data_IF_590533627454
#
_entry.id   IF_590533627454
#
_cell.length_a   1.000
_cell.length_b   1.000
_cell.length_c   1.000
_cell.angle_alpha   90.00
_cell.angle_beta   90.00
_cell.angle_gamma   90.00
#
_symmetry.space_group_name_H-M   'P 1'
#
loop_
_entity.id
_entity.type
_entity.pdbx_description
1 polymer ?
#
# COMPACT_ATOMS: atom_id res chain seq x y z
N UNK A 1 -32.73 1.81 15.86
CA UNK A 1 -31.17 1.56 15.62
C UNK A 1 -30.97 3.44 15.06
N UNK A 2 -29.58 3.83 15.51
CA UNK A 2 -28.96 4.97 14.94
C UNK A 2 -28.41 4.88 14.05
N UNK A 3 -28.39 6.22 12.51
CA UNK A 3 -28.06 5.92 11.50
C UNK A 3 -26.21 6.12 11.54
N UNK A 4 -25.66 6.38 12.75
CA UNK A 4 -24.44 5.81 12.89
C UNK A 4 -24.04 4.60 13.01
N UNK A 5 -24.69 4.14 14.06
CA UNK A 5 -24.39 2.60 14.09
C UNK A 5 -24.48 1.56 13.15
N UNK A 6 -25.27 2.18 12.05
CA UNK A 6 -25.49 0.98 10.61
C UNK A 6 -24.29 1.58 9.85
N UNK A 7 -23.83 2.80 9.85
CA UNK A 7 -22.47 3.33 9.17
C UNK A 7 -21.66 2.58 9.47
N UNK A 8 -20.87 2.32 11.11
CA UNK A 8 -20.03 1.75 11.43
C UNK A 8 -20.04 -0.10 11.32
N UNK A 9 -21.01 -0.52 11.25
CA UNK A 9 -21.54 -1.99 11.11
C UNK A 9 -21.31 -2.28 9.50
N UNK A 10 -21.95 -1.39 8.55
CA UNK A 10 -21.75 -1.21 6.86
C UNK A 10 -19.87 -1.58 6.59
N UNK A 11 -19.02 -0.07 7.31
CA UNK A 11 -17.75 -0.20 7.38
C UNK A 11 -17.49 -1.22 7.35
N UNK A 12 -16.98 -1.95 8.79
CA UNK A 12 -16.86 -2.99 9.25
C UNK A 12 -17.35 -4.25 8.01
N UNK A 13 -18.28 -4.55 7.88
CA UNK A 13 -18.77 -5.39 6.51
C UNK A 13 -18.11 -5.02 5.38
N UNK A 14 -17.19 -4.17 5.09
CA UNK A 14 -16.51 -3.66 3.66
C UNK A 14 -17.44 -3.16 2.89
N UNK A 15 -18.98 -2.74 3.02
CA UNK A 15 -19.62 -2.26 2.06
C UNK A 15 -19.00 -0.81 1.57
N UNK A 16 -19.64 -0.71 0.37
CA UNK A 16 -19.50 0.42 -0.81
C UNK A 16 -19.42 1.27 -0.11
N UNK A 17 -19.40 2.45 -1.05
CA UNK A 17 -19.11 4.08 -0.52
C UNK A 17 -20.74 4.30 0.19
N UNK A 18 -20.89 5.05 1.20
CA UNK A 18 -22.17 4.81 2.20
C UNK A 18 -22.16 6.82 2.11
N UNK A 19 -23.07 7.04 2.04
CA UNK A 19 -23.58 8.50 1.49
C UNK A 19 -24.74 8.78 2.29
N UNK A 20 -24.33 9.75 3.64
CA UNK A 20 -25.57 9.80 4.76
C UNK A 20 -25.86 11.09 4.70
N UNK A 21 -27.38 10.98 4.68
CA UNK A 21 -28.36 11.80 4.21
C UNK A 21 -29.11 12.68 5.38
N UNK A 22 -29.36 13.59 6.07
CA UNK A 22 -29.83 13.91 7.35
C UNK A 22 -30.69 15.04 7.09
N UNK A 23 -31.94 15.34 8.10
CA UNK A 23 -32.65 16.63 8.02
C UNK A 23 -32.50 17.52 8.65
N UNK A 24 -31.51 17.36 9.88
CA UNK A 24 -30.76 18.22 10.85
C UNK A 24 -29.61 18.00 10.94
N UNK A 25 -28.63 18.72 9.88
CA UNK A 25 -27.59 18.68 9.14
C UNK A 25 -26.94 19.71 10.52
N UNK A 26 -25.76 19.60 11.57
CA UNK A 26 -25.14 20.69 12.09
C UNK A 26 -23.47 19.93 11.63
N UNK A 27 -22.10 21.27 11.73
CA UNK A 27 -21.39 20.48 11.23
C UNK A 27 -20.62 19.27 11.89
N UNK A 28 -20.77 19.09 13.58
CA UNK A 28 -20.53 18.51 14.40
C UNK A 28 -21.01 17.08 13.93
N UNK A 29 -22.16 16.66 13.37
CA UNK A 29 -22.63 15.45 12.83
C UNK A 29 -22.31 14.77 11.25
N UNK A 30 -22.01 15.89 10.48
CA UNK A 30 -20.90 15.98 9.57
C UNK A 30 -19.97 15.52 9.73
N UNK A 31 -19.26 15.93 10.64
CA UNK A 31 -17.56 15.20 10.53
C UNK A 31 -17.71 14.53 11.70
N UNK A 32 -18.55 14.14 12.57
CA UNK A 32 -19.13 12.27 12.86
C UNK A 32 -19.11 11.74 12.20
N UNK A 33 -19.87 11.97 10.93
CA UNK A 33 -20.37 10.70 10.04
C UNK A 33 -18.92 10.21 9.06
N UNK A 34 -17.90 11.67 8.83
CA UNK A 34 -17.06 11.38 8.00
C UNK A 34 -15.92 10.82 9.04
N UNK A 35 -15.72 11.00 10.11
CA UNK A 35 -14.50 10.02 11.11
C UNK A 35 -15.14 8.75 10.93
N UNK A 36 -16.61 8.33 11.26
CA UNK A 36 -17.06 6.91 11.47
C UNK A 36 -17.09 6.42 9.82
N UNK A 37 -16.48 6.58 9.08
CA UNK A 37 -16.08 6.40 7.65
C UNK A 37 -17.61 6.66 6.07
N UNK A 38 -18.30 7.59 6.14
CA UNK A 38 -19.04 8.18 5.34
C UNK A 38 -18.19 8.83 4.39
N UNK A 39 -18.50 8.32 3.46
CA UNK A 39 -18.51 8.43 2.21
C UNK A 39 -18.07 10.18 1.54
N UNK A 40 -19.45 10.83 1.84
CA UNK A 40 -20.08 11.54 2.24
C UNK A 40 -21.52 11.96 3.15
N UNK A 41 -21.86 13.71 3.04
CA UNK A 41 -22.98 13.83 4.21
C UNK A 41 -23.76 14.62 3.41
N UNK A 42 -24.95 14.20 2.99
CA UNK A 42 -26.03 15.38 2.44
C UNK A 42 -27.12 15.95 3.40
N UNK A 43 -27.37 17.02 3.53
CA UNK A 43 -28.49 17.92 3.83
C UNK A 43 -29.75 18.03 3.05
N UNK A 44 -30.97 17.58 3.32
CA UNK A 44 -32.35 18.00 3.30
C UNK A 44 -32.46 19.37 3.44
N UNK A 45 -32.98 20.17 2.20
CA UNK A 45 -33.53 19.63 1.10
C UNK A 45 -32.71 18.85 0.24
N UNK A 46 -33.01 18.04 -0.83
CA UNK A 46 -31.62 17.44 -1.75
C UNK A 46 -31.58 17.91 -3.09
N UNK A 47 -30.77 18.59 -3.13
CA UNK A 47 -30.62 19.15 -4.87
C UNK A 47 -30.09 17.86 -5.41
N UNK A 48 -30.94 17.08 -6.87
CA UNK A 48 -30.86 16.05 -7.86
C UNK A 48 -29.31 16.33 -8.43
N UNK A 49 -28.81 17.63 -8.28
CA UNK A 49 -27.56 18.05 -8.88
C UNK A 49 -26.50 17.67 -7.83
N UNK A 50 -26.50 17.68 -6.72
CA UNK A 50 -25.63 17.34 -5.69
C UNK A 50 -25.66 16.45 -5.38
N UNK A 51 -26.67 14.95 -5.41
CA UNK A 51 -26.98 13.68 -5.01
C UNK A 51 -26.51 13.04 -6.09
N UNK A 52 -26.58 13.67 -7.54
CA UNK A 52 -26.28 12.71 -8.80
C UNK A 52 -24.32 13.09 -8.91
N UNK A 53 -23.78 14.43 -8.16
CA UNK A 53 -22.72 14.61 -8.19
C UNK A 53 -21.56 13.78 -7.24
N UNK A 54 -21.99 13.60 -5.98
CA UNK A 54 -21.79 12.92 -4.92
C UNK A 54 -21.70 11.25 -5.26
N UNK A 55 -23.19 10.84 -5.44
CA UNK A 55 -22.79 9.39 -5.52
C UNK A 55 -21.56 9.10 -7.43
N UNK A 56 -21.89 9.99 -7.99
CA UNK A 56 -20.45 9.86 -9.51
C UNK A 56 -19.36 9.47 -8.59
N UNK A 57 -18.97 10.42 -7.85
CA UNK A 57 -17.69 10.88 -7.48
C UNK A 57 -17.36 9.45 -6.37
N UNK A 58 -18.34 8.86 -5.91
CA UNK A 58 -18.25 7.56 -4.77
C UNK A 58 -18.51 6.55 -4.96
N UNK A 59 -18.60 6.26 -6.84
CA UNK A 59 -18.44 5.24 -7.35
C UNK A 59 -17.60 5.07 -8.24
N UNK A 60 -16.83 6.28 -8.70
CA UNK A 60 -15.74 6.28 -9.65
C UNK A 60 -14.76 5.82 -8.38
N UNK A 61 -14.41 6.74 -7.40
CA UNK A 61 -13.40 5.86 -5.96
C UNK A 61 -13.78 4.56 -6.12
N UNK A 62 -14.56 3.90 -6.08
CA UNK A 62 -14.94 2.38 -6.12
C UNK A 62 -14.68 2.04 -6.71
N UNK A 63 -14.39 2.06 -8.08
CA UNK A 63 -14.12 1.49 -9.50
C UNK A 63 -12.71 1.60 -9.76
N UNK A 64 -11.76 2.53 -9.02
CA UNK A 64 -10.74 2.69 -9.08
C UNK A 64 -9.57 1.59 -7.77
N UNK A 65 -10.42 2.04 -7.05
CA UNK A 65 -10.08 1.11 -5.58
C UNK A 65 -10.68 -0.34 -6.06
N UNK A 66 -11.26 -1.03 -7.09
CA UNK A 66 -11.69 -2.27 -7.51
C UNK A 66 -10.32 -2.40 -8.23
N UNK A 67 -10.28 -2.05 -8.99
CA UNK A 67 -9.07 -1.59 -10.23
C UNK A 67 -7.68 -2.04 -9.32
N UNK A 68 -7.44 -1.12 -8.59
CA UNK A 68 -6.27 -1.47 -7.81
C UNK A 68 -6.28 -2.49 -7.10
N UNK A 69 -7.34 -3.10 -6.89
CA UNK A 69 -6.94 -4.46 -5.55
C UNK A 69 -7.11 -5.62 -6.95
N UNK A 70 -7.61 -5.60 -8.09
CA UNK A 70 -7.82 -6.64 -9.46
C UNK A 70 -6.06 -6.98 -9.85
N UNK A 71 -5.94 -5.80 -9.89
CA UNK A 71 -3.94 -5.55 -10.62
C UNK A 71 -3.22 -5.67 -9.82
N UNK A 72 -3.43 -5.54 -8.13
CA UNK A 72 -2.52 -6.16 -6.61
C UNK A 72 -3.27 -7.79 -6.94
N UNK A 73 -3.95 -8.64 -7.50
CA UNK A 73 -4.53 -9.89 -7.46
C UNK A 73 -3.49 -10.48 -8.64
N UNK A 74 -3.91 -9.99 -9.70
CA UNK A 74 -3.10 -10.59 -10.73
C UNK A 74 -1.64 -10.39 -10.49
N UNK A 75 -0.93 -9.85 -9.91
CA UNK A 75 0.24 -9.39 -10.00
C UNK A 75 0.80 -11.01 -8.50
N UNK A 76 -0.23 -10.56 -7.37
CA UNK A 76 -0.06 -11.52 -6.21
C UNK A 76 -0.18 -13.30 -6.73
N UNK A 77 -0.56 -13.74 -8.05
CA UNK A 77 -0.87 -15.06 -8.35
C UNK A 77 0.10 -15.17 -9.03
N UNK A 78 0.92 -14.56 -9.74
CA UNK A 78 1.92 -14.71 -10.17
C UNK A 78 3.51 -15.29 -9.82
N UNK A 79 2.95 -14.42 -8.17
CA UNK A 79 4.78 -14.52 -6.77
C UNK A 79 4.07 -15.57 -5.87
N UNK A 80 3.79 -16.74 -5.65
CA UNK A 80 3.43 -17.77 -4.95
C UNK A 80 4.40 -18.77 -4.96
N UNK A 81 4.94 -19.21 -3.63
CA UNK A 81 5.89 -19.88 -2.84
C UNK A 81 5.17 -21.10 -3.72
N UNK A 82 5.63 -21.76 -3.95
CA UNK A 82 5.35 -23.69 -4.57
C UNK A 82 5.85 -24.57 -4.29
N UNK A 83 6.09 -25.63 -3.67
CA UNK A 83 6.92 -26.99 -3.27
C UNK A 83 6.39 -27.16 -2.07
N UNK A 84 6.21 -29.07 -2.08
CA UNK A 84 5.49 -29.72 -1.29
C UNK A 84 7.01 -29.93 -0.39
N UNK A 85 8.57 -29.78 -0.84
CA UNK A 85 9.68 -30.20 0.51
C UNK A 85 9.73 -29.98 1.48
N UNK A 86 10.56 -30.56 1.96
CA UNK A 86 10.72 -29.94 3.74
C UNK A 86 11.18 -28.78 3.87
N UNK A 87 12.28 -28.52 2.68
CA UNK A 87 12.54 -27.40 2.97
C UNK A 87 11.77 -25.92 2.71
N UNK A 88 11.20 -26.27 1.36
CA UNK A 88 9.64 -25.21 1.36
C UNK A 88 9.13 -25.14 2.64
N UNK A 89 8.56 -26.40 3.07
CA UNK A 89 7.15 -25.83 4.38
C UNK A 89 8.41 -25.41 5.94
N UNK A 90 9.85 -25.72 5.66
CA UNK A 90 10.55 -25.21 6.53
C UNK A 90 10.51 -23.30 6.56
N UNK A 91 10.94 -22.96 5.31
CA UNK A 91 10.83 -21.87 4.73
C UNK A 91 9.56 -20.66 4.80
N UNK A 92 8.59 -21.53 4.39
CA UNK A 92 6.96 -20.97 4.68
C UNK A 92 6.93 -20.64 6.15
N UNK A 93 6.84 -21.85 6.94
CA UNK A 93 7.06 -21.61 8.15
C UNK A 93 7.99 -20.52 8.90
N UNK A 94 9.32 -20.37 8.66
CA UNK A 94 9.97 -19.09 9.11
C UNK A 94 9.31 -17.56 8.36
N UNK A 95 8.67 -17.80 7.24
CA UNK A 95 8.13 -16.63 6.63
C UNK A 95 6.71 -16.00 7.01
N UNK A 96 6.18 -17.25 8.21
CA UNK A 96 4.68 -16.51 8.84
C UNK A 96 5.08 -16.73 10.02
N UNK A 97 6.51 -16.89 10.23
CA UNK A 97 6.57 -16.54 11.63
C UNK A 97 7.30 -14.74 11.83
N UNK A 98 8.07 -14.47 10.59
CA UNK A 98 9.01 -13.40 10.75
C UNK A 98 7.72 -12.17 10.13
N UNK A 99 6.84 -12.51 9.24
CA UNK A 99 6.04 -11.91 8.49
C UNK A 99 4.90 -10.76 10.12
N UNK A 100 4.92 -11.12 10.71
CA UNK A 100 3.79 -10.22 11.58
C UNK A 100 5.18 -9.47 12.36
N UNK A 101 5.95 -9.32 12.22
CA UNK A 101 7.21 -8.68 13.18
C UNK A 101 7.63 -7.56 12.26
N UNK A 102 7.71 -5.83 13.13
CA UNK A 102 8.39 -4.90 12.49
C UNK A 102 9.63 -5.06 12.17
N UNK A 103 10.16 -6.68 12.54
CA UNK A 103 11.91 -6.59 12.20
C UNK A 103 12.81 -6.57 11.14
N UNK A 104 13.77 -6.43 10.40
CA UNK A 104 14.58 -6.53 9.34
C UNK A 104 14.80 -7.99 9.23
N UNK A 105 14.55 -8.15 8.04
CA UNK A 105 14.74 -9.68 7.53
C UNK A 105 15.90 -9.52 6.34
N UNK A 106 16.92 -10.45 6.53
CA UNK A 106 18.06 -11.12 5.68
C UNK A 106 17.25 -12.42 4.91
N UNK A 107 17.22 -12.07 3.27
CA UNK A 107 17.00 -13.04 2.45
C UNK A 107 18.56 -13.17 2.01
N UNK A 108 18.89 -14.62 2.04
CA UNK A 108 20.35 -15.39 1.89
C UNK A 108 19.50 -16.40 0.69
N UNK A 109 20.41 -16.74 -0.45
CA UNK A 109 20.47 -17.72 -1.74
C UNK A 109 20.86 -17.59 -2.74
N UNK A 110 21.29 -18.24 -3.39
CA UNK A 110 21.72 -17.98 -4.89
C UNK A 110 20.66 -17.39 -5.88
N UNK A 111 21.65 -16.92 -7.03
CA UNK A 111 20.97 -16.22 -7.98
C UNK A 111 19.91 -16.63 -8.63
N UNK A 112 18.67 -16.36 -9.05
CA UNK A 112 17.52 -17.23 -9.36
C UNK A 112 16.98 -18.43 -8.40
N UNK A 113 16.87 -18.24 -7.22
CA UNK A 113 16.60 -19.04 -6.44
C UNK A 113 15.25 -18.42 -5.89
N UNK A 114 14.62 -17.32 -5.91
CA UNK A 114 13.11 -16.62 -6.15
C UNK A 114 13.21 -15.83 -4.90
N UNK A 115 14.53 -15.49 -4.03
CA UNK A 115 14.37 -14.60 -3.10
C UNK A 115 13.90 -12.89 -3.37
N UNK A 116 13.10 -12.78 -4.40
CA UNK A 116 12.24 -11.58 -4.38
C UNK A 116 10.57 -12.27 -3.99
N UNK A 117 10.22 -13.80 -4.37
CA UNK A 117 9.18 -14.17 -4.11
C UNK A 117 9.48 -14.77 -2.62
N UNK A 118 9.88 -14.50 -1.93
CA UNK A 118 10.14 -14.23 -0.23
C UNK A 118 10.02 -13.06 0.11
N UNK A 119 10.78 -12.29 -0.33
CA UNK A 119 10.46 -10.91 0.27
C UNK A 119 8.95 -10.04 -0.35
N UNK A 120 8.26 -10.69 -1.23
CA UNK A 120 7.21 -10.35 -1.48
C UNK A 120 6.08 -11.05 -0.52
N UNK A 121 6.48 -12.33 -1.15
CA UNK A 121 5.51 -12.89 0.40
C UNK A 121 5.54 -12.61 2.04
N UNK A 122 6.64 -12.40 2.43
CA UNK A 122 6.74 -11.78 3.63
C UNK A 122 6.01 -10.54 3.85
N UNK A 123 6.22 -9.69 2.92
CA UNK A 123 5.21 -8.03 3.03
C UNK A 123 3.62 -8.44 2.66
N UNK A 124 2.94 -9.20 1.58
CA UNK A 124 2.07 -9.76 1.86
C UNK A 124 1.25 -10.21 3.06
N UNK A 125 2.07 -10.86 3.85
CA UNK A 125 1.64 -11.42 5.08
C UNK A 125 1.99 -10.54 6.30
N UNK A 126 2.82 -9.05 6.13
CA UNK A 126 2.88 -8.67 7.31
C UNK A 126 1.43 -7.50 7.28
N UNK A 127 1.72 -7.00 8.30
CA UNK A 127 0.56 -5.54 8.64
C UNK A 127 1.07 -4.75 7.54
N UNK A 128 1.88 -4.65 6.89
CA UNK A 128 2.09 -3.47 5.75
C UNK A 128 1.57 -4.09 4.31
N UNK A 129 0.98 -5.11 4.46
CA UNK A 129 0.50 -5.82 2.66
C UNK A 129 0.09 -5.27 1.93
N UNK A 130 -0.93 -4.04 2.41
CA UNK A 130 -1.81 -3.20 1.98
C UNK A 130 -0.76 -1.68 1.83
N UNK A 131 0.08 -1.43 2.02
CA UNK A 131 1.37 -0.83 1.83
C UNK A 131 2.19 -0.70 0.44
N UNK A 132 2.96 0.27 -0.05
CA UNK A 132 3.77 -0.04 -0.50
C UNK A 132 5.10 -0.85 -0.59
N UNK A 133 5.26 -1.65 -1.44
CA UNK A 133 6.40 -2.55 -2.14
C UNK A 133 7.34 -1.88 -2.71
N UNK A 134 8.36 -1.36 -2.36
CA UNK A 134 9.43 -0.95 -3.19
C UNK A 134 10.43 -2.04 -3.46
N UNK A 135 10.95 -2.12 -4.34
CA UNK A 135 12.12 -2.76 -4.91
C UNK A 135 13.25 -2.27 -5.22
N UNK A 136 14.37 -2.46 -5.50
CA UNK A 136 15.95 -1.84 -5.92
C UNK A 136 16.43 -2.80 -5.69
N UNK A 137 17.25 -3.31 -7.05
CA UNK A 137 17.96 -4.31 -7.43
C UNK A 137 19.33 -2.70 -7.49
N UNK A 138 20.39 -3.09 -6.45
CA UNK A 138 21.47 -2.36 -5.83
C UNK A 138 22.53 -2.68 -6.72
N UNK A 139 22.42 -3.79 -8.03
CA UNK A 139 23.88 -3.94 -8.57
C UNK A 139 23.30 -3.04 -9.98
N UNK A 140 22.30 -3.06 -10.27
CA UNK A 140 21.52 -2.32 -11.64
C UNK A 140 21.73 -0.80 -11.19
N UNK A 141 22.38 -0.48 -10.27
CA UNK A 141 22.14 1.23 -10.00
C UNK A 141 23.75 1.36 -10.15
N UNK A 142 24.18 2.79 -10.90
CA UNK A 142 25.56 3.08 -10.80
C UNK A 142 26.10 3.68 -9.81
N UNK A 143 27.28 3.14 -9.26
CA UNK A 143 27.58 3.62 -7.90
C UNK A 143 27.16 5.32 -7.66
N UNK A 144 27.93 6.09 -8.63
CA UNK A 144 27.16 7.85 -8.55
C UNK A 144 26.32 8.09 -8.11
N UNK A 145 25.28 7.60 -8.42
CA UNK A 145 23.36 7.50 -8.12
C UNK A 145 22.88 6.68 -7.05
N UNK A 146 23.30 6.09 -6.55
CA UNK A 146 23.22 4.82 -5.53
C UNK A 146 22.13 5.98 -4.28
N UNK A 147 23.26 7.11 -3.77
CA UNK A 147 22.87 7.70 -2.57
C UNK A 147 21.43 8.48 -3.42
N UNK A 148 21.45 9.06 -4.33
CA UNK A 148 20.57 9.99 -5.04
C UNK A 148 19.08 8.88 -5.48
N UNK A 149 19.63 7.70 -5.81
CA UNK A 149 18.15 6.51 -5.87
C UNK A 149 17.36 6.34 -4.62
N UNK A 150 18.02 6.29 -3.65
CA UNK A 150 17.89 5.64 -2.26
C UNK A 150 17.13 6.80 -1.83
N UNK A 151 18.15 7.79 -1.29
CA UNK A 151 17.41 8.96 -0.21
C UNK A 151 17.06 10.16 -0.92
N UNK A 152 17.27 10.28 -2.48
CA UNK A 152 16.37 11.51 -3.08
C UNK A 152 17.71 12.82 -2.85
N UNK A 153 17.00 13.70 -3.58
CA UNK A 153 18.01 14.85 -3.99
C UNK A 153 17.19 15.76 -4.26
N UNK A 154 17.64 17.12 -3.67
CA UNK A 154 16.96 18.46 -3.97
C UNK A 154 17.43 18.96 -5.24
N UNK A 155 16.78 19.77 -6.18
CA UNK A 155 17.15 20.51 -7.13
C UNK A 155 18.69 20.76 -6.61
N UNK A 156 19.75 21.12 -8.17
CA UNK A 156 20.81 21.33 -7.75
C UNK A 156 21.70 20.85 -6.84
N UNK A 157 21.38 19.53 -6.70
CA UNK A 157 22.47 18.81 -5.12
C UNK A 157 23.33 18.51 -6.12
N UNK A 158 23.84 18.24 -7.45
CA UNK A 158 24.51 17.77 -8.56
C UNK A 158 24.38 18.06 -9.99
N UNK A 159 25.04 17.88 -10.56
CA UNK A 159 25.31 18.46 -12.36
C UNK A 159 24.23 17.77 -12.45
N UNK A 160 23.11 18.19 -13.13
CA UNK A 160 21.77 17.33 -13.95
C UNK A 160 20.80 17.21 -12.75
N UNK A 161 20.79 17.66 -11.19
CA UNK A 161 19.75 17.72 -10.86
C UNK A 161 18.78 18.90 -10.93
N UNK A 162 17.93 18.34 -11.91
CA UNK A 162 17.05 19.62 -12.85
C UNK A 162 15.47 19.59 -11.46
N UNK A 163 15.72 18.81 -10.96
CA UNK A 163 14.46 19.05 -9.60
C UNK A 163 14.64 17.95 -8.79
N UNK A 164 13.35 18.45 -7.72
CA UNK A 164 13.26 17.96 -6.38
C UNK A 164 12.94 16.33 -6.47
N UNK A 165 13.77 15.17 -6.25
CA UNK A 165 12.99 13.61 -6.41
C UNK A 165 13.14 12.90 -5.09
N UNK A 166 12.35 12.22 -4.84
CA UNK A 166 11.89 11.51 -3.41
C UNK A 166 13.03 10.09 -3.79
N UNK A 167 13.59 10.02 -2.79
CA UNK A 167 14.08 8.90 -2.71
C UNK A 167 13.51 7.35 -2.25
N UNK A 168 14.04 6.36 -2.63
CA UNK A 168 12.90 4.84 -2.33
C UNK A 168 12.71 4.49 -1.34
N UNK A 169 13.51 5.24 0.46
CA UNK A 169 13.21 4.73 1.25
C UNK A 169 12.28 5.97 1.36
N UNK A 170 11.82 7.03 1.18
CA UNK A 170 10.82 7.81 1.36
C UNK A 170 9.41 7.28 0.71
N UNK A 171 9.33 6.74 -0.28
CA UNK A 171 8.57 6.30 -1.68
C UNK A 171 8.13 4.62 -0.58
N UNK A 172 8.86 4.58 0.19
CA UNK A 172 8.74 3.39 1.19
C UNK A 172 8.32 3.31 2.50
N UNK A 173 7.75 4.44 2.72
CA UNK A 173 7.62 4.74 3.90
C UNK A 173 5.78 4.24 4.35
N UNK A 174 5.98 3.74 5.71
CA UNK A 174 4.45 2.81 5.81
C UNK A 174 4.70 2.01 5.41
N UNK A 175 5.42 1.39 4.08
CA UNK A 175 5.35 -0.04 3.22
C UNK A 175 6.28 -0.73 3.68
N UNK A 176 7.00 -1.31 2.72
CA UNK A 176 8.15 -2.45 2.99
C UNK A 176 9.41 -2.23 1.22
N UNK A 177 10.64 -1.42 2.13
CA UNK A 177 12.30 -1.51 1.47
C UNK A 177 12.64 -3.04 0.75
N UNK A 178 12.59 -3.80 -0.22
CA UNK A 178 13.48 -4.45 -0.58
C UNK A 178 14.52 -4.30 -1.25
N UNK A 179 15.73 -4.38 -0.61
CA UNK A 179 17.35 -3.92 -1.51
C UNK A 179 17.64 -5.39 -2.14
N UNK A 180 17.85 -5.80 -3.64
CA UNK A 180 18.00 -6.65 -3.81
C UNK A 180 19.87 -6.83 -4.15
N UNK A 181 20.55 -7.40 -4.15
CA UNK A 181 22.32 -7.53 -4.56
C UNK A 181 22.76 -6.87 -4.14
N UNK A 182 22.35 -6.66 -2.46
CA UNK A 182 22.74 -5.67 -1.75
C UNK A 182 24.15 -5.99 -1.06
N UNK A 183 24.73 -7.17 -1.08
CA UNK A 183 26.04 -7.53 -1.15
C UNK A 183 26.98 -6.49 -2.24
N UNK A 184 26.52 -6.55 -3.58
CA UNK A 184 27.00 -5.72 -4.42
C UNK A 184 27.21 -4.69 -4.82
N UNK A 185 26.81 -4.13 -3.56
CA UNK A 185 27.14 -2.69 -3.24
C UNK A 185 28.27 -2.51 -2.90
N UNK A 186 29.34 -1.19 -3.57
CA UNK A 186 30.53 -1.02 -2.56
C UNK A 186 30.17 -0.32 -1.63
N UNK A 187 31.30 -0.44 -0.32
CA UNK A 187 31.23 0.31 0.83
C UNK A 187 32.15 1.14 0.74
N UNK A 188 32.10 2.03 0.60
CA UNK A 188 32.69 3.32 0.56
C UNK A 188 32.75 4.08 1.91
#
# INVERSE_FOLDING_TARGET
>A
MDGMTVLERLRAAGAPPVIVISGHANVDTAVRATRLGAYDFLEKPLSLERVLLTVGHGLADQRLREEVRDLRRETALEEVLIGDSDAMKKLDQQIRSAAPSATRVLITGENGSGKEIVARTLHRLSPRGDHPFIDVNCAAIPEELIESELFGHRKGAFTGAIEDRKGKFELADGGTLFLDEIGDMSLK
#
